data_IF_200362209803
#
_entry.id   IF_200362209803
#
_cell.length_a   1.000
_cell.length_b   1.000
_cell.length_c   1.000
_cell.angle_alpha   90.00
_cell.angle_beta   90.00
_cell.angle_gamma   90.00
#
_symmetry.space_group_name_H-M   'P 1'
#
loop_
_entity.id
_entity.type
_entity.pdbx_description
1 polymer ?
#
# COMPACT_ATOMS: atom_id res chain seq x y z
N UNK A 1 6.55 -6.98 9.59
CA UNK A 1 7.02 -5.62 10.67
C UNK A 1 7.84 -6.45 11.84
N UNK A 2 9.35 -5.68 11.62
CA UNK A 2 10.15 -5.63 12.23
C UNK A 2 10.07 -4.71 13.94
N UNK A 3 11.05 -4.93 14.74
CA UNK A 3 10.85 -3.86 15.89
C UNK A 3 9.42 -3.95 16.75
N UNK A 4 8.75 -5.02 16.96
CA UNK A 4 7.40 -4.63 17.44
C UNK A 4 7.33 -5.14 18.73
N UNK A 5 8.16 -5.32 19.58
CA UNK A 5 8.92 -5.26 20.77
C UNK A 5 8.89 -3.68 21.75
N UNK A 6 9.08 -2.75 20.32
CA UNK A 6 9.05 -1.52 20.83
C UNK A 6 7.76 -0.31 20.31
N UNK A 7 7.36 0.68 20.91
CA UNK A 7 6.26 1.38 20.55
C UNK A 7 6.82 1.82 19.63
N UNK A 8 5.74 2.16 18.82
CA UNK A 8 5.68 2.78 17.24
C UNK A 8 6.59 3.65 17.04
N UNK A 9 7.04 4.63 17.57
CA UNK A 9 7.86 5.61 17.25
C UNK A 9 9.48 5.45 17.50
N UNK A 10 9.35 4.72 18.62
CA UNK A 10 10.68 3.87 18.93
C UNK A 10 11.29 2.74 17.76
N UNK A 11 10.68 2.22 16.75
CA UNK A 11 11.11 1.31 16.10
C UNK A 11 11.98 1.88 14.95
N UNK A 12 11.62 3.47 14.60
CA UNK A 12 12.18 3.99 13.71
C UNK A 12 13.96 4.24 13.94
N UNK A 13 14.39 4.84 15.22
CA UNK A 13 15.69 4.89 15.88
C UNK A 13 15.85 3.41 16.10
N UNK A 14 15.09 2.26 16.61
CA UNK A 14 16.08 0.79 16.07
C UNK A 14 15.97 0.43 15.02
N UNK A 15 15.51 0.73 13.99
CA UNK A 15 15.94 0.93 12.16
C UNK A 15 17.37 1.44 12.08
N UNK A 16 17.61 2.64 12.31
CA UNK A 16 18.38 3.67 12.04
C UNK A 16 19.72 3.32 12.97
N UNK A 17 19.67 1.99 14.02
CA UNK A 17 21.00 1.47 14.60
C UNK A 17 21.04 0.18 14.04
N UNK A 18 20.20 -0.36 13.51
CA UNK A 18 20.48 -1.43 12.40
C UNK A 18 20.94 -1.14 11.03
N UNK A 19 20.84 0.02 10.95
CA UNK A 19 22.22 0.74 9.32
C UNK A 19 20.79 0.72 8.39
N UNK A 20 19.50 0.52 8.99
CA UNK A 20 18.71 1.02 7.36
C UNK A 20 18.78 2.57 7.51
N UNK A 21 18.30 2.88 5.95
CA UNK A 21 18.47 4.12 5.60
C UNK A 21 16.91 4.67 5.51
N UNK A 22 16.01 3.66 5.14
CA UNK A 22 14.60 3.24 4.57
C UNK A 22 13.51 2.72 5.27
N UNK A 23 12.42 3.26 5.53
CA UNK A 23 11.63 2.21 6.64
C UNK A 23 10.54 2.28 5.55
N UNK A 24 9.68 1.06 5.45
CA UNK A 24 8.05 1.37 4.74
C UNK A 24 7.60 0.66 6.44
N UNK A 25 6.29 1.56 6.01
CA UNK A 25 5.21 2.04 7.23
C UNK A 25 3.85 1.23 7.06
N UNK A 26 3.17 0.04 7.92
CA UNK A 26 2.23 -0.77 7.68
C UNK A 26 0.83 0.41 8.60
N UNK A 27 0.01 0.32 8.50
CA UNK A 27 -1.52 0.21 9.09
C UNK A 27 -1.54 -0.83 10.23
N UNK A 28 -2.24 0.03 11.37
CA UNK A 28 -3.11 1.07 11.84
C UNK A 28 -2.12 2.00 12.46
N UNK A 29 -0.92 1.51 13.21
CA UNK A 29 -0.18 2.42 14.25
C UNK A 29 0.33 4.17 13.22
N UNK A 30 0.56 4.15 11.81
CA UNK A 30 0.68 5.50 11.11
C UNK A 30 -0.45 6.18 11.79
N UNK A 31 -1.65 6.20 11.84
CA UNK A 31 -2.91 7.15 12.16
C UNK A 31 -2.58 7.30 13.17
N UNK A 32 -2.42 6.91 14.05
CA UNK A 32 -2.28 7.22 15.20
C UNK A 32 -1.72 8.23 16.01
N UNK A 33 -0.97 9.05 14.79
CA UNK A 33 0.17 9.60 15.19
C UNK A 33 -0.13 10.97 14.04
N UNK A 34 0.20 12.34 14.16
CA UNK A 34 0.05 13.25 13.22
C UNK A 34 0.92 13.13 12.19
N UNK A 35 1.07 13.50 10.77
CA UNK A 35 2.13 13.17 10.07
C UNK A 35 3.36 13.91 10.27
N UNK A 36 3.29 15.60 10.64
CA UNK A 36 4.32 16.21 11.70
C UNK A 36 5.02 15.27 12.39
N UNK A 37 4.54 14.64 13.57
CA UNK A 37 5.37 13.62 14.48
C UNK A 37 5.95 12.79 13.88
N UNK A 38 5.41 12.12 12.77
CA UNK A 38 6.21 11.16 12.09
C UNK A 38 7.27 11.62 11.17
N UNK A 39 7.11 12.14 10.69
CA UNK A 39 8.34 12.84 9.85
C UNK A 39 9.39 13.66 10.37
N UNK A 40 9.06 14.23 11.52
CA UNK A 40 9.60 14.99 12.41
C UNK A 40 10.81 13.83 12.89
N UNK A 41 10.55 12.28 13.27
CA UNK A 41 11.13 11.65 13.57
C UNK A 41 12.17 10.61 12.65
N UNK A 42 11.75 10.73 10.93
CA UNK A 42 11.82 10.38 9.96
C UNK A 42 13.26 11.50 9.60
N UNK A 43 13.28 12.81 9.97
CA UNK A 43 14.25 13.86 9.65
C UNK A 43 15.36 13.49 10.58
N UNK A 44 14.90 13.04 11.74
CA UNK A 44 15.79 13.35 13.39
C UNK A 44 16.64 12.21 13.43
N UNK A 45 15.75 10.71 12.46
CA UNK A 45 16.86 9.50 12.25
C UNK A 45 17.48 9.58 11.08
N UNK A 46 17.29 10.83 10.09
CA UNK A 46 17.64 10.54 9.43
C UNK A 46 17.44 9.31 7.78
N UNK A 47 16.34 8.70 7.94
CA UNK A 47 15.21 7.66 7.20
C UNK A 47 14.42 8.16 6.37
N UNK A 48 14.72 7.59 5.21
CA UNK A 48 13.67 7.76 3.97
C UNK A 48 12.07 6.66 4.88
N UNK A 49 11.18 7.26 4.14
CA UNK A 49 9.64 6.91 4.00
C UNK A 49 9.58 6.27 2.47
N UNK A 50 10.00 4.93 2.58
CA UNK A 50 9.64 4.36 0.97
C UNK A 50 8.26 4.03 0.44
N UNK A 51 7.32 3.23 1.89
CA UNK A 51 5.95 2.65 1.17
C UNK A 51 5.50 3.01 2.58
N UNK A 52 4.06 3.29 2.42
CA UNK A 52 3.06 3.37 3.41
C UNK A 52 2.00 2.65 2.89
N UNK A 53 1.01 1.67 4.13
CA UNK A 53 -0.39 1.04 3.81
C UNK A 53 -1.39 2.09 4.12
N UNK A 54 -2.35 2.32 3.06
CA UNK A 54 -3.72 3.07 3.70
C UNK A 54 -4.41 2.88 5.17
N UNK A 55 -5.33 3.74 5.57
CA UNK A 55 -6.20 3.42 6.63
C UNK A 55 -7.36 1.86 5.97
N UNK A 56 -6.98 0.70 6.38
CA UNK A 56 -7.37 -0.19 5.96
C UNK A 56 -9.18 -1.13 6.93
N UNK A 57 -9.53 0.04 7.20
CA UNK A 57 -10.61 -0.22 7.88
C UNK A 57 -10.47 -0.71 9.89
N UNK A 58 -11.06 -1.30 10.62
CA UNK A 58 -10.88 -1.95 11.95
C UNK A 58 -10.11 -3.17 11.46
N UNK A 59 -9.06 -3.19 11.52
CA UNK A 59 -7.66 -4.17 11.58
C UNK A 59 -8.33 -5.24 12.46
N UNK A 60 -8.68 -4.59 13.79
CA UNK A 60 -8.78 -5.54 15.33
C UNK A 60 -10.16 -6.31 14.83
N UNK A 61 -11.22 -5.79 14.39
CA UNK A 61 -12.21 -6.62 13.79
C UNK A 61 -12.00 -7.83 12.90
N UNK A 62 -10.94 -7.39 12.20
CA UNK A 62 -10.75 -8.44 10.77
C UNK A 62 -11.04 -7.79 9.91
N UNK A 63 -10.45 -7.17 9.69
CA UNK A 63 -10.65 -6.16 8.29
C UNK A 63 -9.43 -5.46 7.65
N UNK A 64 -8.90 -6.04 6.12
CA UNK A 64 -7.68 -6.18 5.70
C UNK A 64 -7.82 -5.43 4.47
N UNK A 65 -8.71 -4.03 4.79
CA UNK A 65 -8.74 -3.06 3.44
C UNK A 65 -9.92 -2.28 3.18
N UNK A 66 -10.53 -1.18 2.57
CA UNK A 66 -11.68 -0.87 1.76
C UNK A 66 -11.76 -0.91 0.46
N UNK A 67 -10.90 -0.73 -0.75
CA UNK A 67 -10.57 -0.51 -1.67
C UNK A 67 -11.77 -1.19 -2.72
N UNK A 68 -11.93 -2.58 -2.16
CA UNK A 68 -12.81 -3.71 -2.86
C UNK A 68 -14.18 -3.59 -2.73
N UNK A 69 -14.49 -3.01 -1.34
CA UNK A 69 -15.62 -3.13 -0.45
C UNK A 69 -16.72 -2.20 -1.01
N UNK A 70 -17.76 -2.95 -1.88
CA UNK A 70 -19.32 -2.18 -2.55
C UNK A 70 -19.62 -0.82 -1.13
N UNK A 71 -19.63 -1.73 -0.21
CA UNK A 71 -20.84 -1.08 0.81
C UNK A 71 -20.07 0.11 1.25
N UNK A 72 -18.82 0.09 1.16
CA UNK A 72 -17.66 1.14 2.15
C UNK A 72 -17.41 1.79 1.22
N UNK A 73 -17.74 2.32 -0.22
CA UNK A 73 -17.17 3.61 -0.32
C UNK A 73 -17.27 4.60 -0.02
N UNK A 74 -17.94 5.03 1.05
CA UNK A 74 -18.05 6.54 1.66
C UNK A 74 -16.38 6.74 2.59
N UNK A 75 -16.24 5.14 3.06
CA UNK A 75 -15.09 5.14 4.15
C UNK A 75 -13.62 4.88 3.28
N UNK A 76 -13.92 4.66 2.14
CA UNK A 76 -12.70 4.46 1.52
C UNK A 76 -12.62 5.78 0.85
N UNK A 77 -13.43 6.96 0.67
CA UNK A 77 -12.86 8.21 0.21
C UNK A 77 -12.41 8.75 1.51
N UNK A 78 -12.71 8.69 2.58
CA UNK A 78 -12.09 8.95 3.58
C UNK A 78 -10.76 8.75 4.54
N UNK A 79 -10.69 7.37 4.13
CA UNK A 79 -9.53 6.34 4.24
C UNK A 79 -8.23 7.27 3.00
N UNK A 80 -8.76 7.38 1.84
CA UNK A 80 -7.85 8.27 1.07
C UNK A 80 -7.66 9.52 0.84
N UNK A 81 -8.64 10.21 1.62
CA UNK A 81 -8.01 11.83 2.14
C UNK A 81 -7.38 11.69 2.79
N UNK A 82 -7.27 11.00 4.10
CA UNK A 82 -6.80 11.24 5.58
C UNK A 82 -5.38 10.36 4.91
N UNK A 83 -4.80 8.99 3.90
CA UNK A 83 -3.36 8.67 3.76
C UNK A 83 -3.07 10.26 2.72
N UNK A 84 -3.40 10.77 1.75
CA UNK A 84 -3.15 11.95 1.02
C UNK A 84 -2.48 12.81 1.86
N UNK A 85 -2.83 12.84 3.03
CA UNK A 85 -2.44 14.43 4.10
C UNK A 85 -0.80 13.76 4.31
N UNK A 86 -0.30 12.37 4.57
CA UNK A 86 0.77 11.90 4.91
C UNK A 86 1.89 11.60 3.93
N UNK A 87 1.14 11.80 2.53
CA UNK A 87 2.72 11.67 1.13
C UNK A 87 3.06 12.58 1.27
N UNK A 88 3.06 14.18 1.69
CA UNK A 88 3.91 15.18 1.91
C UNK A 88 4.86 15.04 2.69
N UNK A 89 4.09 15.32 4.19
CA UNK A 89 5.27 15.65 5.48
C UNK A 89 6.29 14.29 5.37
N UNK A 90 5.51 13.43 5.33
CA UNK A 90 6.73 11.57 5.20
C UNK A 90 7.96 11.49 3.73
N UNK A 91 7.27 12.52 2.83
CA UNK A 91 7.91 12.61 1.60
C UNK A 91 8.11 11.03 0.79
N UNK A 92 6.93 10.96 0.89
CA UNK A 92 6.58 9.18 0.65
C UNK A 92 6.50 8.71 -0.81
N UNK A 93 7.16 8.06 -1.65
CA UNK A 93 6.59 7.78 -3.09
C UNK A 93 6.05 7.12 -3.20
N UNK A 94 5.40 6.07 -2.04
CA UNK A 94 4.98 4.80 -2.71
C UNK A 94 3.56 4.90 -1.49
N UNK A 95 2.66 3.98 -2.21
CA UNK A 95 1.20 4.55 -0.97
C UNK A 95 0.35 2.73 -1.17
N UNK A 96 0.30 1.73 -0.82
CA UNK A 96 -0.15 0.50 -0.85
C UNK A 96 -2.00 1.29 -0.57
N UNK A 97 -2.75 0.51 -1.77
CA UNK A 97 -3.90 0.71 -1.55
C UNK A 97 -4.74 -0.96 -1.32
N UNK A 98 -4.89 -1.02 -0.02
CA UNK A 98 -5.17 -2.71 0.27
C UNK A 98 -6.87 -3.25 0.05
N UNK A 99 -6.99 -3.91 -0.71
CA UNK A 99 -7.98 -4.22 -1.38
C UNK A 99 -9.15 -4.82 -0.42
N UNK A 100 -8.99 -5.89 0.90
CA UNK A 100 -10.14 -5.67 1.54
C UNK A 100 -9.90 -7.60 1.05
N UNK A 101 -11.47 -7.79 2.47
CA UNK A 101 -11.60 -9.35 2.00
C UNK A 101 -12.78 -10.01 1.42
N UNK A 102 -13.58 -10.86 0.37
CA UNK A 102 -14.24 -11.11 -0.50
C UNK A 102 -15.14 -9.39 -1.15
N UNK A 103 -14.26 -8.67 -2.06
CA UNK A 103 -14.29 -7.96 -2.61
C UNK A 103 -14.72 -7.94 -3.62
N UNK A 104 -15.24 -6.73 -4.27
CA UNK A 104 -16.04 -6.61 -5.85
C UNK A 104 -15.19 -6.31 -6.35
N UNK A 105 -14.48 -7.03 -7.92
CA UNK A 105 -13.68 -6.23 -8.69
C UNK A 105 -14.22 -4.76 -9.18
N UNK A 106 -15.12 -4.19 -9.81
CA UNK A 106 -15.68 -2.94 -10.30
C UNK A 106 -15.79 -1.96 -9.33
N UNK A 107 -15.90 -2.06 -8.05
CA UNK A 107 -15.84 -1.07 -6.99
C UNK A 107 -13.79 -1.19 -6.64
N UNK A 108 -12.98 -2.08 -6.65
CA UNK A 108 -11.98 -1.95 -6.72
C UNK A 108 -11.28 -1.56 -7.41
N UNK A 109 -11.43 -1.38 -8.76
CA UNK A 109 -10.89 -0.64 -10.27
C UNK A 109 -11.32 0.45 -10.30
N UNK A 110 -12.61 0.95 -9.55
CA UNK A 110 -13.22 2.45 -9.14
C UNK A 110 -12.37 2.87 -8.52
N UNK A 111 -12.27 2.47 -7.45
CA UNK A 111 -11.39 3.13 -6.20
C UNK A 111 -9.99 3.17 -6.57
N UNK A 112 -9.18 2.19 -6.86
CA UNK A 112 -8.22 2.37 -7.65
C UNK A 112 -7.88 3.53 -8.43
N UNK A 113 -8.84 3.81 -9.16
CA UNK A 113 -8.58 5.06 -10.61
C UNK A 113 -8.54 6.33 -9.15
N UNK A 114 -9.19 6.16 -8.29
CA UNK A 114 -9.75 7.16 -7.56
C UNK A 114 -8.71 7.89 -6.34
N UNK A 115 -8.06 6.81 -6.28
CA UNK A 115 -6.88 6.54 -5.36
C UNK A 115 -5.63 7.35 -6.08
N UNK A 116 -5.36 6.60 -7.12
CA UNK A 116 -4.21 7.47 -8.48
C UNK A 116 -4.14 8.94 -8.68
N UNK A 117 -6.22 9.18 -8.46
CA UNK A 117 -6.24 10.67 -8.86
C UNK A 117 -5.40 11.44 -7.85
N UNK A 118 -6.21 11.00 -6.40
CA UNK A 118 -5.83 11.92 -5.12
C UNK A 118 -4.21 11.75 -4.36
N UNK A 119 -3.67 10.35 -4.46
CA UNK A 119 -2.25 9.93 -3.95
C UNK A 119 -1.43 10.81 -5.15
N UNK A 120 -1.55 10.62 -6.38
CA UNK A 120 -0.74 10.98 -7.88
C UNK A 120 -0.65 12.50 -7.52
N UNK A 121 -1.94 13.40 -7.66
CA UNK A 121 -2.12 14.35 -6.81
C UNK A 121 -0.91 15.33 -6.15
N UNK A 122 -0.60 14.30 -5.10
CA UNK A 122 0.30 14.45 -3.70
C UNK A 122 1.74 14.39 -4.19
N UNK A 123 1.90 13.66 -5.48
CA UNK A 123 3.42 13.37 -5.75
C UNK A 123 3.41 11.73 -5.85
N UNK A 124 2.68 11.06 -4.91
CA UNK A 124 2.92 9.50 -5.07
C UNK A 124 2.24 8.59 -5.86
N UNK A 125 2.82 7.36 -6.29
CA UNK A 125 2.44 6.08 -6.89
C UNK A 125 1.75 5.32 -5.82
N UNK A 126 0.59 4.63 -6.35
CA UNK A 126 -0.05 3.86 -5.99
C UNK A 126 0.01 2.63 -5.97
N UNK A 127 0.01 1.86 -4.88
CA UNK A 127 0.67 0.63 -5.22
C UNK A 127 -0.54 -0.46 -5.09
N UNK A 128 -0.38 -1.82 -5.20
CA UNK A 128 -1.23 -2.95 -5.29
C UNK A 128 -0.39 -4.36 -5.04
N UNK A 129 -1.22 -5.09 -4.45
CA UNK A 129 0.20 -5.96 -3.63
C UNK A 129 -1.05 -7.54 -3.56
N UNK A 130 -0.66 -8.31 -4.25
CA UNK A 130 -1.10 -9.82 -4.66
C UNK A 130 -0.85 -10.49 -3.32
N UNK A 131 -2.13 -10.73 -1.78
CA UNK A 131 -1.74 -11.42 -1.29
C UNK A 131 -2.19 -12.79 -0.89
N UNK A 132 -1.20 -13.94 -0.23
CA UNK A 132 -1.44 -15.17 -0.25
C UNK A 132 -2.57 -15.43 0.78
N UNK A 133 -3.84 -16.66 -0.01
CA UNK A 133 -4.84 -16.64 1.28
C UNK A 133 -4.19 -17.81 2.28
N UNK A 134 -3.32 -17.77 2.30
CA UNK A 134 -2.66 -18.35 3.89
C UNK A 134 -2.31 -17.38 5.25
N UNK A 135 -1.75 -16.59 4.40
CA UNK A 135 -1.57 -15.17 5.66
C UNK A 135 -2.81 -14.53 5.68
N UNK A 136 -3.99 -14.25 4.77
CA UNK A 136 -5.03 -13.39 4.63
C UNK A 136 -6.18 -14.40 4.00
N UNK A 137 -6.58 -15.31 4.59
CA UNK A 137 -7.90 -15.58 4.20
C UNK A 137 -8.91 -14.84 3.47
N UNK A 138 -9.46 -15.80 2.08
CA UNK A 138 -10.49 -14.43 1.67
C UNK A 138 -10.12 -12.97 0.98
N UNK A 139 -8.58 -12.28 1.17
CA UNK A 139 -7.99 -11.40 0.49
C UNK A 139 -8.91 -11.33 -1.39
N UNK A 140 -9.14 -10.06 -1.53
CA UNK A 140 -9.59 -9.64 -3.04
C UNK A 140 -8.63 -10.05 -3.68
N UNK A 141 -7.40 -9.42 -3.78
CA UNK A 141 -6.37 -9.49 -4.80
C UNK A 141 -5.25 -10.55 -4.18
N UNK A 142 -5.55 -11.88 -4.77
CA UNK A 142 -4.88 -13.41 -4.42
C UNK A 142 -3.67 -14.00 -5.47
N UNK A 143 -3.89 -12.93 -6.85
CA UNK A 143 -2.97 -13.23 -7.83
C UNK A 143 -2.29 -12.36 -8.92
N UNK A 144 -0.85 -12.48 -9.19
CA UNK A 144 -0.03 -11.62 -9.55
C UNK A 144 -0.37 -11.78 -11.70
N UNK A 145 -1.21 -12.63 -11.76
CA UNK A 145 -1.63 -12.53 -12.98
C UNK A 145 -2.89 -11.42 -12.96
N UNK A 146 -4.12 -11.36 -11.82
CA UNK A 146 -4.93 -10.55 -11.99
C UNK A 146 -4.70 -9.29 -11.44
N UNK A 147 -3.73 -9.44 -10.55
CA UNK A 147 -2.80 -7.76 -10.64
C UNK A 147 -2.46 -6.98 -11.75
N UNK A 148 -1.73 -7.62 -12.79
CA UNK A 148 -1.44 -7.06 -13.47
C UNK A 148 -2.37 -6.93 -14.88
N UNK A 149 -3.35 -7.88 -14.62
CA UNK A 149 -4.86 -7.41 -15.55
C UNK A 149 -5.47 -5.74 -15.34
N UNK A 150 -5.61 -5.96 -13.51
CA UNK A 150 -6.33 -4.39 -12.72
C UNK A 150 -5.53 -3.57 -12.85
N UNK A 151 -4.24 -3.37 -12.88
CA UNK A 151 -3.50 -2.53 -13.22
C UNK A 151 -3.45 -1.95 -14.70
N UNK A 152 -3.43 -2.95 -16.06
CA UNK A 152 -3.63 -2.46 -17.33
C UNK A 152 -5.11 -1.76 -17.44
N UNK A 153 -6.55 -2.08 -16.77
CA UNK A 153 -7.53 -2.24 -17.09
C UNK A 153 -8.16 -0.64 -16.17
N UNK A 154 -7.48 -0.30 -15.07
CA UNK A 154 -7.42 0.91 -14.34
C UNK A 154 -6.62 1.89 -15.36
N UNK A 155 -5.28 1.50 -16.01
CA UNK A 155 -4.76 2.58 -16.63
C UNK A 155 -5.34 3.00 -17.63
N UNK A 156 -6.40 2.40 -18.28
CA UNK A 156 -6.66 2.14 -19.87
C UNK A 156 -7.52 3.71 -19.45
N UNK A 157 -8.55 3.91 -18.26
CA UNK A 157 -9.08 4.81 -17.95
C UNK A 157 -8.68 6.16 -17.72
N UNK A 158 -7.65 5.74 -16.74
CA UNK A 158 -6.94 7.35 -16.23
C UNK A 158 -6.31 8.49 -17.80
N UNK A 159 -6.16 9.29 -17.14
CA UNK A 159 -5.56 10.77 -17.68
C UNK A 159 -4.07 9.85 -17.78
N UNK A 160 -3.62 10.32 -19.04
CA UNK A 160 -2.27 10.08 -19.87
C UNK A 160 -1.12 10.58 -18.78
N UNK A 161 -1.24 11.54 -18.23
CA UNK A 161 -0.12 11.81 -16.55
C UNK A 161 0.26 10.92 -15.94
N UNK A 162 -1.20 10.22 -15.91
CA UNK A 162 -1.55 9.26 -14.36
C UNK A 162 -1.72 7.83 -14.74
N UNK A 163 -1.22 7.21 -16.00
CA UNK A 163 -1.08 5.93 -16.38
C UNK A 163 -0.16 5.17 -15.79
N UNK A 164 0.85 5.91 -15.96
CA UNK A 164 2.00 5.08 -15.39
C UNK A 164 2.06 5.19 -13.28
N UNK A 165 1.25 5.86 -12.45
CA UNK A 165 0.96 6.16 -11.25
C UNK A 165 0.27 4.90 -10.98
N UNK A 166 -0.20 4.09 -10.97
CA UNK A 166 -0.69 2.27 -10.38
C UNK A 166 0.12 1.22 -11.02
N UNK A 167 0.94 0.40 -10.00
CA UNK A 167 2.25 -0.25 -9.83
C UNK A 167 1.84 -1.25 -9.15
N UNK A 168 2.35 -2.50 -9.54
CA UNK A 168 2.68 -3.61 -8.24
C UNK A 168 3.49 -3.77 -7.38
N UNK A 169 3.02 -3.88 -5.97
CA UNK A 169 3.93 -4.19 -5.00
C UNK A 169 4.29 -5.99 -5.28
N UNK A 170 5.62 -6.23 -5.46
CA UNK A 170 5.98 -7.55 -5.80
C UNK A 170 6.73 -7.98 -4.49
N UNK A 171 5.96 -8.73 -3.22
CA UNK A 171 6.21 -9.55 -2.27
C UNK A 171 6.97 -10.66 -3.22
N UNK A 172 8.00 -11.22 -2.56
CA UNK A 172 8.39 -12.29 -3.22
C UNK A 172 7.94 -13.58 -2.35
N UNK A 173 7.49 -13.11 -1.11
CA UNK A 173 6.89 -14.25 -0.12
C UNK A 173 5.44 -14.33 -0.63
N UNK A 174 4.75 -13.84 -0.96
CA UNK A 174 3.49 -13.90 -1.37
C UNK A 174 3.15 -14.62 -3.00
N UNK A 175 4.17 -14.22 -3.96
CA UNK A 175 4.94 -14.85 -5.19
C UNK A 175 5.14 -16.70 -5.18
N UNK A 176 5.68 -16.40 -3.65
CA UNK A 176 6.43 -17.31 -3.87
C UNK A 176 5.17 -18.88 -3.69
N UNK A 177 4.12 -18.53 -2.68
CA UNK A 177 3.51 -19.19 -2.08
C UNK A 177 2.21 -19.19 -2.92
N UNK A 178 2.01 -18.22 -4.27
CA UNK A 178 0.56 -18.26 -4.92
C UNK A 178 1.26 -18.21 -6.06
N UNK A 179 2.24 -18.55 -6.28
CA UNK A 179 2.73 -18.89 -8.11
C UNK A 179 4.03 -19.59 -8.15
N UNK A 180 4.97 -19.39 -7.07
CA UNK A 180 6.41 -20.09 -7.36
C UNK A 180 7.54 -19.52 -8.90
N UNK A 181 8.44 -20.10 -9.11
CA UNK A 181 8.96 -19.82 -10.21
C UNK A 181 9.23 -18.31 -10.16
N UNK A 182 10.41 -18.04 -9.06
CA UNK A 182 10.40 -16.72 -8.58
C UNK A 182 10.67 -15.77 -9.65
N UNK A 183 12.20 -16.67 -9.94
CA UNK A 183 13.10 -15.94 -11.03
C UNK A 183 12.15 -15.44 -12.13
N UNK A 184 11.48 -16.20 -13.11
CA UNK A 184 10.82 -15.49 -14.13
C UNK A 184 9.71 -14.71 -13.85
N UNK A 185 8.77 -14.90 -12.68
CA UNK A 185 7.88 -13.94 -12.48
C UNK A 185 8.92 -12.66 -12.06
N UNK A 186 9.61 -12.27 -11.39
CA UNK A 186 10.13 -11.31 -11.19
C UNK A 186 10.77 -10.60 -13.03
N UNK A 187 11.09 -11.85 -13.85
CA UNK A 187 11.46 -10.96 -15.27
C UNK A 187 10.09 -10.21 -16.16
N UNK A 188 9.25 -11.49 -15.41
CA UNK A 188 8.12 -10.82 -16.08
C UNK A 188 7.00 -9.92 -15.92
N UNK A 189 7.60 -9.31 -14.40
CA UNK A 189 6.59 -8.20 -13.69
C UNK A 189 7.54 -7.28 -13.40
N UNK A 190 8.86 -7.24 -13.44
CA UNK A 190 9.73 -5.66 -13.73
C UNK A 190 9.38 -4.85 -14.53
N UNK A 191 9.24 -3.67 -13.95
CA UNK A 191 8.88 -2.66 -15.06
C UNK A 191 10.07 -2.27 -15.60
N UNK A 192 9.85 -2.06 -17.34
CA UNK A 192 10.92 -1.97 -18.20
C UNK A 192 11.66 -0.49 -17.53
#
# INVERSE_FOLDING_TARGET
>A
MLFQELRFLERFKAAKRCGFGAVEISTPELFQHSPQEVASILDAEGLECVLFNMPAGDWAAGERGLAAQAARKGDFEAALQQAAEYVKPLRCPRVHCLAGLHGCRDTYRSNLARAVEVLGAQGAEVVIEPINQRSMPGYHLASFPEAAATISEVAAGLAEEQRGKLKLLFDVFHCQILHGDLTMNLRKYAAP
#
